data_IF_946329465234
#
_entry.id   IF_946329465234
#
_cell.length_a   1.000
_cell.length_b   1.000
_cell.length_c   1.000
_cell.angle_alpha   90.00
_cell.angle_beta   90.00
_cell.angle_gamma   90.00
#
_symmetry.space_group_name_H-M   'P 1'
#
loop_
_entity.id
_entity.type
_entity.pdbx_description
1 polymer ?
#
# COMPACT_ATOMS: atom_id res chain seq x y z
N UNK A 1 -9.22 -5.90 -13.31
CA UNK A 1 -9.54 -7.97 -13.09
C UNK A 1 -10.27 -8.22 -12.60
N UNK A 2 -11.03 -9.27 -12.56
CA UNK A 2 -11.89 -10.23 -12.08
C UNK A 2 -11.15 -10.29 -10.34
N UNK A 3 -11.75 -9.99 -9.46
CA UNK A 3 -11.74 -9.88 -8.51
C UNK A 3 -12.11 -11.35 -7.32
N UNK A 4 -12.45 -12.40 -8.33
CA UNK A 4 -12.25 -13.76 -7.83
C UNK A 4 -11.34 -14.74 -8.09
N UNK A 5 -10.43 -13.83 -9.17
CA UNK A 5 -9.04 -14.36 -9.18
C UNK A 5 -7.92 -14.25 -8.40
N UNK A 6 -7.42 -14.66 -7.46
CA UNK A 6 -6.82 -14.67 -6.37
C UNK A 6 -5.48 -14.10 -7.12
N UNK A 7 -4.65 -14.24 -8.23
CA UNK A 7 -3.52 -13.60 -9.05
C UNK A 7 -3.73 -12.13 -9.60
N UNK A 8 -5.35 -11.42 -9.31
CA UNK A 8 -5.60 -10.07 -9.47
C UNK A 8 -5.21 -9.63 -8.10
N UNK A 9 -5.05 -10.02 -7.13
CA UNK A 9 -5.12 -9.31 -5.58
C UNK A 9 -3.54 -9.29 -5.04
N UNK A 10 -3.41 -8.28 -4.51
CA UNK A 10 -2.23 -7.76 -3.86
C UNK A 10 -1.97 -8.42 -2.55
N UNK A 11 -0.92 -8.53 -2.12
CA UNK A 11 0.50 -8.42 -2.45
C UNK A 11 0.83 -8.89 -3.80
N UNK A 12 1.74 -8.09 -4.53
CA UNK A 12 2.19 -8.51 -6.40
C UNK A 12 3.42 -8.52 -5.60
N UNK A 13 4.27 -9.81 -5.97
CA UNK A 13 5.64 -9.95 -5.92
C UNK A 13 6.38 -10.08 -6.91
N UNK A 14 7.65 -10.23 -6.57
CA UNK A 14 9.29 -10.94 -7.70
C UNK A 14 10.08 -11.15 -6.87
N UNK A 15 10.75 -11.95 -7.23
CA UNK A 15 11.96 -12.47 -6.15
C UNK A 15 13.25 -11.66 -5.18
N UNK A 16 12.76 -9.89 -5.63
CA UNK A 16 13.26 -9.08 -5.15
C UNK A 16 12.71 -8.17 -4.11
N UNK A 17 10.98 -7.90 -4.25
CA UNK A 17 10.24 -7.07 -3.97
C UNK A 17 8.83 -7.50 -4.03
N UNK A 18 8.53 -7.14 -2.79
CA UNK A 18 6.56 -7.62 -2.73
C UNK A 18 6.10 -6.02 -2.45
N UNK A 19 4.86 -5.78 -3.02
CA UNK A 19 4.34 -4.16 -3.34
C UNK A 19 3.09 -4.43 -2.56
N UNK A 20 2.90 -3.70 -1.88
CA UNK A 20 1.12 -3.44 -1.64
C UNK A 20 0.92 -2.08 -2.16
N UNK A 21 -0.30 -1.50 -2.76
CA UNK A 21 -0.49 -0.26 -3.66
C UNK A 21 -2.01 0.07 -3.01
N UNK A 22 -2.32 1.28 -2.64
CA UNK A 22 -3.35 2.03 -2.79
C UNK A 22 -3.50 3.31 -3.57
N UNK A 23 -4.35 3.29 -4.78
CA UNK A 23 -4.64 4.36 -5.86
C UNK A 23 -4.50 3.34 -7.09
N UNK A 24 -4.43 4.42 -8.43
CA UNK A 24 -4.78 4.21 -9.47
C UNK A 24 -3.83 4.08 -10.42
N UNK A 25 -3.05 3.61 -11.30
CA UNK A 25 -1.80 3.68 -12.30
C UNK A 25 -3.22 4.14 -13.40
N UNK A 26 -2.83 5.10 -13.95
CA UNK A 26 -3.76 5.63 -15.19
C UNK A 26 -3.01 4.87 -16.63
N UNK A 27 -1.94 4.80 -16.69
CA UNK A 27 -1.10 4.91 -18.07
C UNK A 27 -0.20 3.35 -17.78
N UNK A 28 -0.84 2.22 -17.29
CA UNK A 28 -0.47 1.04 -16.89
C UNK A 28 -0.30 0.31 -18.52
N UNK A 29 -1.46 0.37 -18.98
CA UNK A 29 -1.32 -0.13 -20.42
C UNK A 29 -0.18 0.37 -21.52
N UNK A 30 0.30 1.58 -21.56
CA UNK A 30 1.26 2.40 -21.58
C UNK A 30 2.17 2.11 -21.14
N UNK A 31 2.48 1.83 -20.18
CA UNK A 31 3.98 0.92 -19.55
C UNK A 31 4.19 -0.26 -19.75
N UNK A 32 2.90 -0.96 -20.16
CA UNK A 32 3.36 -2.84 -20.77
C UNK A 32 3.70 -2.11 -21.98
N UNK A 33 3.27 -1.40 -23.01
CA UNK A 33 3.28 -1.74 -24.35
C UNK A 33 5.04 -0.91 -24.55
N UNK A 34 5.26 -0.37 -23.52
CA UNK A 34 6.81 0.20 -23.63
C UNK A 34 7.96 -0.84 -22.98
N UNK A 35 7.54 -1.59 -22.22
CA UNK A 35 8.44 -2.66 -21.44
C UNK A 35 7.58 -3.80 -22.26
N UNK A 36 8.10 -4.35 -23.83
CA UNK A 36 7.69 -5.65 -24.06
C UNK A 36 8.34 -6.95 -23.54
N UNK A 37 9.19 -6.47 -23.05
CA UNK A 37 10.08 -7.69 -22.42
C UNK A 37 9.69 -7.96 -21.09
N UNK A 38 8.85 -7.55 -20.28
CA UNK A 38 8.19 -7.85 -19.47
C UNK A 38 6.99 -8.57 -19.20
N UNK A 39 6.91 -10.18 -18.62
CA UNK A 39 5.93 -11.02 -18.80
C UNK A 39 4.64 -10.26 -17.87
N UNK A 40 3.47 -10.22 -18.14
CA UNK A 40 2.33 -9.73 -17.44
C UNK A 40 1.64 -10.88 -17.23
N UNK A 41 1.36 -11.16 -15.90
CA UNK A 41 0.78 -12.55 -15.28
C UNK A 41 -1.00 -11.78 -14.48
N UNK A 42 -1.19 -10.59 -14.40
CA UNK A 42 -2.20 -10.47 -13.73
C UNK A 42 -2.64 -8.80 -14.22
N UNK A 43 -4.04 -8.51 -14.06
CA UNK A 43 -4.79 -7.50 -14.85
C UNK A 43 -4.52 -6.31 -13.69
N UNK A 44 -3.95 -6.52 -12.45
CA UNK A 44 -3.66 -5.41 -11.27
C UNK A 44 -2.46 -4.31 -11.96
N UNK A 45 -3.13 -3.32 -11.34
CA UNK A 45 -1.95 -1.97 -11.92
C UNK A 45 -0.68 -1.94 -11.15
N UNK A 46 -0.63 -2.59 -10.02
CA UNK A 46 -0.12 -2.91 -9.45
C UNK A 46 1.01 -3.64 -9.70
N UNK A 47 1.25 -4.60 -10.52
CA UNK A 47 1.87 -5.46 -10.58
C UNK A 47 2.78 -4.74 -11.94
N UNK A 48 2.48 -3.72 -12.82
CA UNK A 48 3.79 -3.15 -13.44
C UNK A 48 4.53 -2.31 -12.89
N UNK A 49 4.32 -1.69 -11.73
CA UNK A 49 4.39 -0.93 -10.57
C UNK A 49 6.01 -1.92 -10.20
N UNK A 50 5.45 -2.64 -9.78
CA UNK A 50 6.26 -3.59 -9.22
C UNK A 50 7.30 -4.47 -9.67
N UNK A 51 7.48 -5.17 -11.61
CA UNK A 51 7.92 -5.45 -12.47
C UNK A 51 8.87 -4.66 -12.71
N UNK A 52 8.73 -3.30 -12.80
CA UNK A 52 9.06 -1.95 -13.39
C UNK A 52 10.77 -1.65 -12.27
N UNK A 53 9.88 -1.81 -10.95
CA UNK A 53 11.21 -1.68 -10.13
C UNK A 53 11.90 -2.53 -9.62
N UNK A 54 11.85 -3.87 -9.74
CA UNK A 54 12.95 -5.21 -9.86
C UNK A 54 13.17 -4.73 -11.42
N UNK A 55 12.90 -4.42 -12.19
CA UNK A 55 13.93 -4.41 -13.61
C UNK A 55 14.35 -3.43 -13.38
N UNK A 56 14.54 -2.58 -12.53
CA UNK A 56 15.19 -1.35 -12.20
C UNK A 56 15.99 -1.45 -11.04
N UNK A 57 16.17 -2.23 -9.66
CA UNK A 57 16.58 -3.07 -9.33
C UNK A 57 17.82 -3.78 -9.71
N UNK A 58 17.41 -5.01 -10.73
CA UNK A 58 18.62 -5.85 -11.35
C UNK A 58 19.18 -5.36 -12.05
N UNK A 59 18.99 -3.93 -12.96
CA UNK A 59 20.19 -3.04 -13.28
C UNK A 59 20.92 -2.32 -12.55
N UNK A 60 21.21 -2.60 -11.31
CA UNK A 60 21.75 -2.16 -10.29
C UNK A 60 21.69 -0.79 -9.65
N UNK A 61 20.11 -0.21 -9.50
CA UNK A 61 20.14 0.92 -9.16
C UNK A 61 19.91 0.60 -7.95
N UNK A 62 20.22 1.43 -7.14
CA UNK A 62 20.23 1.45 -5.24
C UNK A 62 18.43 1.71 -5.33
N UNK A 63 17.94 0.69 -3.82
CA UNK A 63 16.29 1.18 -3.96
C UNK A 63 15.63 2.14 -4.21
N UNK A 64 16.08 3.18 -3.49
CA UNK A 64 15.87 4.02 -3.15
C UNK A 64 15.53 4.63 -4.84
N UNK A 65 16.78 4.61 -5.86
CA UNK A 65 16.49 4.99 -7.25
C UNK A 65 15.71 4.35 -8.30
N UNK A 66 15.77 3.00 -7.52
CA UNK A 66 14.29 2.02 -8.19
C UNK A 66 13.07 2.54 -7.80
N UNK A 67 12.85 3.03 -6.20
CA UNK A 67 11.29 3.43 -6.14
C UNK A 67 11.19 4.94 -6.91
N UNK A 68 12.24 5.86 -6.97
CA UNK A 68 12.10 7.27 -7.41
C UNK A 68 11.80 7.23 -9.22
N UNK A 69 12.38 6.52 -9.97
CA UNK A 69 12.62 6.24 -10.92
C UNK A 69 11.27 5.39 -11.60
N UNK A 70 11.04 4.68 -10.37
CA UNK A 70 9.16 4.21 -10.89
C UNK A 70 8.15 4.83 -11.13
N UNK A 71 8.30 5.81 -9.89
CA UNK A 71 7.46 6.83 -9.12
C UNK A 71 7.21 8.19 -10.58
N UNK A 72 8.38 8.14 -11.35
CA UNK A 72 8.32 9.05 -12.47
C UNK A 72 8.23 8.85 -13.95
N UNK A 73 7.80 7.63 -13.81
CA UNK A 73 6.80 7.28 -14.99
C UNK A 73 5.62 6.36 -14.70
N UNK A 74 4.96 6.23 -13.84
CA UNK A 74 3.65 6.08 -13.65
C UNK A 74 2.76 7.65 -13.69
N UNK A 75 1.80 7.19 -13.89
CA UNK A 75 0.86 8.60 -13.84
C UNK A 75 -0.60 8.31 -13.16
N UNK A 76 -1.07 8.77 -12.23
CA UNK A 76 -2.01 8.92 -11.47
C UNK A 76 -1.92 9.04 -9.82
N UNK A 77 -2.55 8.47 -8.95
CA UNK A 77 -2.33 8.05 -7.47
C UNK A 77 -2.03 7.19 -7.18
N UNK A 78 -0.88 7.24 -6.45
CA UNK A 78 -0.05 5.86 -5.64
C UNK A 78 0.24 5.91 -4.29
N UNK A 79 0.10 5.12 -3.59
CA UNK A 79 0.44 4.82 -2.30
C UNK A 79 1.47 3.68 -2.08
N UNK A 80 2.43 3.18 -2.16
CA UNK A 80 2.80 2.24 -1.95
C UNK A 80 3.69 1.67 -0.93
N UNK A 81 3.83 0.15 -0.44
CA UNK A 81 4.57 -0.38 0.81
C UNK A 81 4.94 -1.30 -0.30
N UNK A 82 6.71 -1.01 -0.02
CA UNK A 82 7.51 -2.30 -0.97
C UNK A 82 8.27 -2.95 0.32
N UNK A 83 8.77 -4.00 0.18
CA UNK A 83 9.34 -4.80 1.39
C UNK A 83 10.72 -5.41 -0.20
N UNK A 84 11.90 -4.88 0.24
CA UNK A 84 12.82 -5.20 -0.72
C UNK A 84 13.68 -6.38 -0.11
N UNK A 85 13.78 -7.64 -0.87
CA UNK A 85 14.00 -8.94 0.01
C UNK A 85 15.66 -9.16 -0.03
N UNK A 86 15.75 -8.43 -1.08
CA UNK A 86 17.96 -8.78 -1.37
C UNK A 86 18.19 -7.12 -0.78
N UNK A 87 17.36 -6.65 -0.02
CA UNK A 87 18.46 -5.06 1.03
C UNK A 87 17.98 -5.06 2.59
N UNK A 88 16.91 -6.19 2.51
CA UNK A 88 16.14 -6.39 3.82
C UNK A 88 15.46 -4.91 4.85
N UNK A 89 15.00 -4.08 3.64
CA UNK A 89 14.11 -3.04 3.95
C UNK A 89 13.13 -3.04 3.37
N UNK A 90 12.01 -1.47 4.28
CA UNK A 90 11.02 -1.55 3.95
C UNK A 90 10.51 -0.31 3.52
N UNK A 91 10.24 0.54 1.92
CA UNK A 91 10.07 1.19 1.61
C UNK A 91 8.53 1.80 1.24
N UNK A 92 7.94 2.86 2.03
CA UNK A 92 7.03 3.62 2.02
C UNK A 92 7.10 4.76 1.09
N UNK A 93 6.02 5.02 0.59
CA UNK A 93 6.21 5.89 -0.71
C UNK A 93 4.73 6.19 -1.05
N UNK A 94 4.52 7.53 -1.77
CA UNK A 94 3.34 8.10 -2.13
C UNK A 94 3.59 9.49 -2.77
N UNK A 95 2.50 9.35 -3.99
CA UNK A 95 2.65 11.30 -4.79
C UNK A 95 1.65 12.23 -4.38
N UNK A 96 0.40 11.54 -3.37
CA UNK A 96 -0.75 12.22 -3.02
C UNK A 96 -0.56 12.23 -2.13
N UNK A 97 -0.05 11.69 -0.60
CA UNK A 97 -0.24 12.17 0.21
C UNK A 97 -1.05 10.92 1.11
N UNK A 98 -1.38 10.19 0.62
CA UNK A 98 -1.90 8.85 1.41
C UNK A 98 -1.73 7.84 1.69
N UNK A 99 -0.84 7.97 3.07
CA UNK A 99 -0.17 6.90 3.97
C UNK A 99 0.73 7.60 4.74
N UNK A 100 -0.08 7.29 5.76
CA UNK A 100 0.21 6.70 6.99
C UNK A 100 1.26 5.92 7.86
N UNK A 101 2.01 6.54 9.25
CA UNK A 101 3.11 5.42 9.90
C UNK A 101 2.77 5.39 11.00
N UNK A 102 2.90 4.95 12.07
CA UNK A 102 3.09 4.62 13.28
C UNK A 102 4.35 3.91 14.22
N UNK A 103 5.41 4.42 14.88
CA UNK A 103 6.35 3.06 15.22
C UNK A 103 6.08 2.68 16.44
N UNK A 104 5.92 1.98 17.15
CA UNK A 104 6.10 1.64 18.73
C UNK A 104 6.67 1.84 19.13
N UNK A 105 6.71 2.36 20.83
CA UNK A 105 7.44 3.01 21.62
C UNK A 105 8.97 2.20 21.96
N UNK A 106 8.78 1.20 21.56
CA UNK A 106 10.11 0.02 22.26
C UNK A 106 10.84 0.05 20.25
N UNK A 107 10.44 0.53 19.60
CA UNK A 107 10.76 0.74 18.05
C UNK A 107 11.06 -0.86 17.25
N UNK A 108 9.61 -1.56 17.98
CA UNK A 108 10.38 -3.43 17.37
C UNK A 108 9.30 -3.92 16.33
N UNK A 109 8.26 -2.50 15.96
CA UNK A 109 6.71 -2.29 15.01
C UNK A 109 6.23 -1.31 14.85
N UNK A 110 5.97 -1.19 13.63
CA UNK A 110 5.85 0.15 12.44
C UNK A 110 4.56 -0.57 12.02
N UNK A 111 3.57 0.25 12.19
CA UNK A 111 2.26 -0.13 11.19
C UNK A 111 2.11 1.17 10.16
N UNK A 112 1.71 0.69 9.22
CA UNK A 112 1.58 1.50 7.79
C UNK A 112 -0.45 1.42 7.70
N UNK A 113 -0.95 2.84 7.23
CA UNK A 113 -2.19 2.69 6.51
C UNK A 113 -2.47 3.50 5.64
N UNK A 114 -3.47 3.63 4.68
CA UNK A 114 -3.66 4.79 3.70
C UNK A 114 -4.76 5.69 4.70
N UNK A 115 -4.80 5.95 5.50
CA UNK A 115 -5.27 7.17 7.20
C UNK A 115 -5.05 6.66 7.97
N UNK A 116 -4.81 8.11 8.65
CA UNK A 116 -4.37 8.20 10.30
C UNK A 116 -5.54 7.27 11.05
N UNK A 117 -6.94 7.73 10.67
CA UNK A 117 -7.28 7.33 11.52
C UNK A 117 -7.71 6.16 11.80
N UNK A 118 -7.30 5.35 10.56
CA UNK A 118 -7.68 3.96 10.37
C UNK A 118 -6.87 3.51 11.63
N UNK A 119 -5.40 3.67 11.57
CA UNK A 119 -4.62 3.49 13.02
C UNK A 119 -4.59 3.54 14.31
N UNK A 120 -5.64 5.09 14.33
CA UNK A 120 -6.14 5.58 15.80
C UNK A 120 -7.18 4.37 16.11
N UNK A 121 -8.02 3.95 14.96
CA UNK A 121 -8.62 3.08 15.38
C UNK A 121 -8.73 1.82 15.61
N UNK A 122 -7.33 1.20 15.06
CA UNK A 122 -7.05 -0.15 15.22
C UNK A 122 -6.54 -0.20 16.77
N UNK A 123 -5.87 0.97 17.54
CA UNK A 123 -5.09 1.19 18.62
C UNK A 123 -6.34 0.95 19.78
N UNK A 124 -6.90 2.05 19.70
CA UNK A 124 -8.56 1.43 20.23
C UNK A 124 -9.06 0.27 20.43
N UNK A 125 -9.14 -0.58 19.45
CA UNK A 125 -10.32 -1.44 19.35
C UNK A 125 -9.13 -3.36 20.00
N UNK A 126 -8.13 -2.93 19.74
CA UNK A 126 -7.12 -4.07 20.03
C UNK A 126 -6.18 -3.74 20.95
N UNK A 127 -6.45 -4.62 21.51
CA UNK A 127 -6.34 -4.85 23.20
C UNK A 127 -4.73 -5.31 23.06
N UNK A 128 -3.82 -5.68 22.20
CA UNK A 128 -2.48 -6.14 22.35
C UNK A 128 -1.89 -4.94 21.88
N UNK A 129 -2.56 -3.88 20.85
CA UNK A 129 -1.54 -2.52 20.62
C UNK A 129 -1.51 -1.85 21.84
N UNK A 130 -2.94 -2.10 22.62
CA UNK A 130 -2.90 -0.59 23.34
C UNK A 130 -1.45 -0.45 24.41
N UNK A 131 -1.09 0.84 24.80
CA UNK A 131 0.21 0.67 25.62
C UNK A 131 1.86 0.30 24.91
N UNK A 132 1.16 0.34 23.57
CA UNK A 132 2.54 -0.20 23.02
C UNK A 132 3.12 1.19 21.65
N UNK A 133 1.78 2.15 21.24
CA UNK A 133 1.87 3.01 20.43
C UNK A 133 1.29 3.86 21.01
N UNK A 134 1.67 5.29 20.82
CA UNK A 134 1.26 6.51 21.15
C UNK A 134 0.45 7.36 20.10
N UNK A 135 -0.57 7.63 20.22
CA UNK A 135 -1.54 7.86 19.16
C UNK A 135 -0.73 9.38 18.73
N UNK A 136 0.19 10.89 19.24
CA UNK A 136 0.90 11.09 19.07
C UNK A 136 1.82 10.94 18.02
N UNK A 137 1.98 9.95 17.99
CA UNK A 137 3.35 9.27 16.94
C UNK A 137 3.03 8.73 15.51
N UNK A 138 2.04 9.11 14.85
CA UNK A 138 1.01 8.90 13.90
C UNK A 138 1.50 10.07 12.87
N UNK A 139 2.55 9.36 11.92
CA UNK A 139 3.16 10.75 11.10
C UNK A 139 2.15 10.11 9.65
N UNK A 140 1.90 11.37 9.04
CA UNK A 140 1.68 11.01 7.42
C UNK A 140 3.15 11.46 6.58
N UNK A 141 3.26 10.56 5.99
CA UNK A 141 4.36 10.52 5.09
C UNK A 141 3.55 11.40 3.70
N UNK A 142 4.19 12.48 3.83
CA UNK A 142 4.11 14.05 2.72
C UNK A 142 3.99 13.20 1.23
N UNK A 143 2.94 13.82 0.97
CA UNK A 143 2.70 13.93 -1.38
C UNK A 143 4.45 14.15 -1.79
N UNK A 144 4.26 13.18 -2.35
CA UNK A 144 5.83 12.95 -3.61
C UNK A 144 7.08 12.61 -2.70
N UNK A 145 6.40 12.16 -1.62
CA UNK A 145 7.64 11.79 -0.43
C UNK A 145 7.82 9.98 0.08
N UNK A 146 8.82 9.73 0.45
CA UNK A 146 8.77 8.41 1.29
C UNK A 146 9.92 8.04 2.27
N UNK A 147 9.29 6.81 2.74
CA UNK A 147 9.99 6.37 3.74
C UNK A 147 10.86 5.05 3.58
N UNK A 148 11.91 5.59 4.00
CA UNK A 148 12.54 3.88 3.97
C UNK A 148 12.99 3.47 5.68
N UNK A 149 12.52 2.00 6.10
CA UNK A 149 12.71 1.61 7.13
C UNK A 149 13.65 0.84 6.93
N UNK A 150 14.88 0.48 7.92
CA UNK A 150 15.77 -1.08 7.82
C UNK A 150 14.99 -1.85 8.81
N UNK A 151 14.61 -3.13 8.42
CA UNK A 151 14.03 -4.10 9.33
C UNK A 151 15.04 -4.46 10.33
N UNK A 152 16.54 -4.11 10.52
CA UNK A 152 17.29 -4.71 11.61
C UNK A 152 17.56 -4.45 12.59
N UNK A 153 17.31 -2.90 12.37
CA UNK A 153 17.49 -1.88 13.68
C UNK A 153 16.00 -1.11 13.82
N UNK A 154 14.95 -1.03 13.07
CA UNK A 154 13.73 -0.27 12.58
C UNK A 154 14.10 1.44 12.24
N UNK A 155 15.68 1.61 12.46
CA UNK A 155 16.30 3.37 11.16
C UNK A 155 15.27 3.53 10.37
N UNK A 156 14.94 4.97 10.34
CA UNK A 156 13.66 5.36 9.15
C UNK A 156 14.23 6.49 8.42
N UNK A 157 14.67 6.99 7.62
CA UNK A 157 14.84 7.66 6.53
C UNK A 157 13.79 8.30 5.52
N UNK A 158 13.90 9.94 5.48
CA UNK A 158 12.82 10.02 4.47
C UNK A 158 13.64 10.64 3.39
N UNK A 159 13.06 10.48 2.19
CA UNK A 159 13.75 11.09 0.90
C UNK A 159 12.19 11.67 -0.56
N UNK A 160 13.08 12.09 -1.11
CA UNK A 160 12.27 12.44 -1.78
C UNK A 160 11.70 12.01 -3.20
N UNK A 161 10.86 11.78 -3.96
CA UNK A 161 10.29 11.14 -5.24
C UNK A 161 10.67 12.20 -6.44
N UNK A 162 11.08 13.43 -5.88
CA UNK A 162 11.16 14.46 -7.26
C UNK A 162 12.63 14.12 -7.58
N UNK A 163 13.84 13.78 -6.54
CA UNK A 163 15.11 14.00 -6.76
C UNK A 163 15.69 12.48 -7.13
N UNK A 164 15.70 12.66 -8.44
CA UNK A 164 16.25 11.68 -9.05
C UNK A 164 17.73 11.08 -9.36
N UNK A 165 18.45 12.44 -8.91
CA UNK A 165 19.75 12.39 -8.72
C UNK A 165 20.76 12.75 -7.76
N UNK A 166 20.04 12.34 -6.73
CA UNK A 166 20.49 12.49 -5.10
C UNK A 166 21.36 10.74 -5.33
N UNK A 167 22.12 10.65 -5.48
CA UNK A 167 23.05 9.58 -4.56
C UNK A 167 22.57 9.42 -2.98
N UNK A 168 21.43 9.04 -2.80
CA UNK A 168 21.15 8.78 -1.43
C UNK A 168 21.83 7.77 -0.86
N UNK A 169 22.88 8.11 0.15
CA UNK A 169 23.90 7.24 1.22
C UNK A 169 24.04 6.04 0.87
N UNK A 170 25.15 5.15 0.41
CA UNK A 170 25.63 4.06 0.50
C UNK A 170 25.00 3.19 1.76
N UNK A 171 24.65 3.65 2.40
CA UNK A 171 24.82 3.06 3.93
C UNK A 171 23.26 2.38 4.25
N UNK A 172 22.46 2.60 2.64
CA UNK A 172 20.87 1.93 2.35
C UNK A 172 21.08 0.80 1.27
N UNK A 173 22.56 0.35 0.68
CA UNK A 173 23.24 -0.60 -0.50
C UNK A 173 23.69 -1.42 0.12
N UNK A 174 22.87 -2.70 0.39
CA UNK A 174 23.29 -3.88 0.72
C UNK A 174 23.87 -4.49 2.21
N UNK A 175 23.47 -4.91 3.01
CA UNK A 175 23.55 -6.29 3.64
C UNK A 175 23.36 -7.56 2.90
N UNK A 176 24.34 -8.30 2.34
CA UNK A 176 23.91 -9.83 1.44
C UNK A 176 23.07 -10.60 2.60
N UNK A 177 22.04 -10.51 2.88
CA UNK A 177 20.99 -11.31 4.04
C UNK A 177 19.96 -11.33 2.81
N UNK A 178 19.96 -12.49 1.92
CA UNK A 178 18.77 -13.41 1.32
C UNK A 178 18.15 -13.68 2.31
N UNK A 179 17.02 -12.59 2.61
CA UNK A 179 15.70 -13.58 3.07
C UNK A 179 15.10 -13.93 1.95
N UNK A 180 14.92 -15.39 1.83
CA UNK A 180 14.06 -16.24 1.14
C UNK A 180 12.74 -16.38 1.84
N UNK A 181 11.79 -15.73 1.21
CA UNK A 181 10.67 -15.85 1.69
C UNK A 181 10.01 -17.06 0.71
N UNK A 182 9.74 -18.27 1.12
CA UNK A 182 9.29 -19.05 0.67
C UNK A 182 8.32 -19.21 0.33
N UNK A 183 7.22 -18.44 -0.67
CA UNK A 183 6.21 -18.40 -1.29
C UNK A 183 5.54 -19.69 -0.85
N UNK A 184 5.98 -20.76 -1.54
CA UNK A 184 5.14 -21.92 -1.91
C UNK A 184 4.68 -22.85 -0.39
N UNK A 185 5.32 -22.16 0.75
CA UNK A 185 4.87 -22.68 1.80
C UNK A 185 3.48 -21.96 2.31
N UNK A 186 3.22 -20.73 1.82
CA UNK A 186 2.04 -19.66 1.73
C UNK A 186 0.84 -20.39 1.60
N UNK A 187 1.18 -21.27 0.06
CA UNK A 187 0.04 -21.66 -0.86
C UNK A 187 -0.32 -23.02 -0.37
N UNK A 188 -0.20 -23.53 1.03
CA UNK A 188 -0.97 -24.88 1.81
C UNK A 188 -1.78 -23.70 3.11
N UNK A 189 -2.34 -22.82 3.06
CA UNK A 189 -3.55 -21.75 3.43
C UNK A 189 -4.45 -22.83 3.09
N UNK A 190 -5.46 -23.74 3.83
CA UNK A 190 -6.46 -24.74 3.56
C UNK A 190 -7.57 -23.93 2.81
N UNK A 191 -7.73 -24.30 1.35
CA UNK A 191 -8.88 -23.92 1.21
C UNK A 191 -10.47 -23.26 1.70
N UNK A 192 -9.96 -21.91 1.39
CA UNK A 192 -11.03 -21.10 1.89
C UNK A 192 -12.34 -21.92 1.15
N UNK A 193 -13.09 -22.94 2.20
CA UNK A 193 -14.17 -23.20 1.65
C UNK A 193 -15.13 -22.03 0.91
N UNK A 194 -15.24 -22.15 0.11
CA UNK A 194 -16.20 -20.88 -1.21
C UNK A 194 -17.87 -21.56 -0.48
N UNK A 195 -18.16 -20.52 0.34
CA UNK A 195 -19.93 -20.86 0.74
C UNK A 195 -20.34 -21.39 -0.86
N UNK A 196 -21.54 -21.92 -0.29
CA UNK A 196 -22.05 -22.63 -1.93
C UNK A 196 -22.60 -21.17 -1.89
N UNK A 197 -22.83 -20.59 -3.63
CA UNK A 197 -23.74 -19.59 -3.72
C UNK A 197 -24.95 -20.09 -3.85
N UNK A 198 -25.40 -21.55 -3.85
CA UNK A 198 -26.79 -21.99 -3.44
C UNK A 198 -27.52 -21.34 -2.11
N UNK A 199 -26.29 -21.21 -1.05
CA UNK A 199 -27.01 -20.87 0.10
C UNK A 199 -27.24 -19.51 0.31
N UNK A 200 -26.91 -18.53 -0.48
CA UNK A 200 -26.97 -17.05 -0.44
C UNK A 200 -28.01 -16.73 -0.97
N UNK A 201 -29.06 -16.14 -0.01
CA UNK A 201 -30.21 -15.38 -0.87
C UNK A 201 -29.80 -13.81 -0.97
N UNK A 202 -30.01 -14.26 -2.23
CA UNK A 202 -29.51 -12.86 -3.44
C UNK A 202 -30.46 -11.90 -3.73
N UNK A 203 -31.94 -12.26 -2.66
CA UNK A 203 -32.43 -10.82 -2.30
C UNK A 203 -32.17 -10.20 -1.37
N UNK A 204 -30.74 -9.99 -0.98
CA UNK A 204 -30.39 -9.41 0.05
C UNK A 204 -29.01 -8.33 -0.73
N UNK A 205 -28.72 -8.60 -2.07
CA UNK A 205 -27.83 -8.21 -2.79
C UNK A 205 -28.62 -7.47 -3.58
N UNK A 206 -29.76 -6.85 -4.10
CA UNK A 206 -30.94 -6.33 -4.84
C UNK A 206 -30.00 -5.12 -4.76
N UNK A 207 -30.09 -3.92 -5.31
CA UNK A 207 -29.46 -2.44 -5.11
C UNK A 207 -30.51 -2.04 -4.68
N UNK A 208 -30.55 -1.62 -3.37
CA UNK A 208 -31.82 -0.64 -2.81
C UNK A 208 -31.34 0.58 -3.26
N UNK A 209 -32.19 1.05 -4.75
CA UNK A 209 -32.39 2.72 -4.99
C UNK A 209 -32.52 3.63 -4.19
N UNK A 210 -33.62 3.34 -3.37
CA UNK A 210 -33.95 4.39 -2.89
C UNK A 210 -33.35 4.85 -1.33
N UNK A 211 -32.85 4.14 -0.89
CA UNK A 211 -31.79 3.60 -0.10
C UNK A 211 -30.40 4.12 -0.30
N UNK A 212 -29.75 4.53 -1.70
CA UNK A 212 -28.45 5.04 -1.77
C UNK A 212 -28.84 6.61 -1.86
N UNK A 213 -30.21 6.98 -2.29
CA UNK A 213 -31.03 8.25 -2.46
C UNK A 213 -30.29 8.82 -1.08
N UNK A 214 -30.81 8.24 -0.33
CA UNK A 214 -31.12 8.88 1.12
C UNK A 214 -29.64 8.86 1.85
N UNK A 215 -28.88 8.19 1.20
CA UNK A 215 -27.10 8.23 2.07
C UNK A 215 -26.82 9.53 2.10
N UNK A 216 -26.47 9.51 3.26
CA UNK A 216 -26.13 11.24 3.97
C UNK A 216 -24.85 11.41 3.59
N UNK A 217 -24.10 12.91 2.89
CA UNK A 217 -22.95 12.73 2.43
C UNK A 217 -22.23 13.88 3.01
N UNK A 218 -20.92 14.39 3.17
CA UNK A 218 -20.45 15.24 3.70
C UNK A 218 -20.70 16.71 3.00
N UNK A 219 -21.31 17.56 3.60
CA UNK A 219 -21.54 18.82 2.52
C UNK A 219 -20.25 19.33 2.44
N UNK A 220 -18.56 19.13 2.56
CA UNK A 220 -17.65 19.82 2.52
C UNK A 220 -17.13 19.11 1.40
N UNK A 221 -16.97 17.70 1.54
CA UNK A 221 -16.26 17.04 0.47
C UNK A 221 -16.91 15.62 0.05
N UNK A 222 -18.28 15.29 -0.14
CA UNK A 222 -19.13 14.86 -0.61
C UNK A 222 -18.93 13.46 -0.52
N UNK A 223 -18.29 13.01 0.45
CA UNK A 223 -18.16 11.51 1.54
C UNK A 223 -18.99 11.17 1.89
N UNK A 224 -19.72 9.80 1.36
CA UNK A 224 -20.88 9.30 2.19
C UNK A 224 -20.37 8.37 3.11
N UNK A 225 -21.77 8.29 4.21
CA UNK A 225 -22.22 7.91 5.10
C UNK A 225 -21.30 6.19 5.25
N UNK A 226 -21.44 5.80 4.09
CA UNK A 226 -20.76 4.20 3.88
C UNK A 226 -19.41 4.17 3.83
N UNK A 227 -18.54 5.92 3.76
CA UNK A 227 -17.42 5.53 3.94
C UNK A 227 -17.13 4.93 5.44
N UNK A 228 -16.01 3.95 5.91
CA UNK A 228 -15.16 3.37 6.90
C UNK A 228 -14.89 4.65 7.70
N UNK A 229 -15.23 4.46 9.18
CA UNK A 229 -15.33 5.43 10.24
C UNK A 229 -15.62 6.76 10.23
N UNK A 230 -16.71 7.11 8.88
CA UNK A 230 -16.67 8.38 8.51
C UNK A 230 -17.69 9.13 10.15
N UNK A 231 -17.45 10.13 10.63
CA UNK A 231 -18.49 10.83 11.48
C UNK A 231 -18.32 12.15 10.82
N UNK A 232 -19.86 12.91 11.38
CA UNK A 232 -20.26 13.90 11.29
C UNK A 232 -20.63 14.65 11.94
N UNK A 233 -20.27 15.90 11.94
CA UNK A 233 -20.53 17.45 13.04
C UNK A 233 -21.85 17.64 12.80
N UNK A 234 -22.42 18.67 13.38
CA UNK A 234 -23.76 19.31 13.73
C UNK A 234 -23.96 20.19 12.11
N UNK A 235 -22.85 20.45 11.24
CA UNK A 235 -23.03 21.53 9.88
C UNK A 235 -23.42 20.04 8.41
N UNK A 236 -22.90 19.26 9.21
CA UNK A 236 -22.51 17.64 8.75
C UNK A 236 -21.46 17.51 8.00
N UNK A 237 -20.27 18.35 8.36
CA UNK A 237 -19.06 18.32 7.81
C UNK A 237 -18.48 16.85 8.33
N UNK A 238 -17.52 16.27 7.55
CA UNK A 238 -17.15 15.15 8.11
C UNK A 238 -15.96 15.22 8.91
N UNK A 239 -15.63 14.02 9.32
CA UNK A 239 -13.97 14.17 10.36
C UNK A 239 -12.67 13.43 9.41
N UNK A 240 -13.23 13.66 7.98
CA UNK A 240 -12.03 13.02 7.22
C UNK A 240 -11.98 14.95 6.52
N UNK A 241 -12.73 15.76 6.73
CA UNK A 241 -12.92 16.98 6.74
C UNK A 241 -11.36 17.94 7.78
#
# INVERSE_FOLDING_TARGET
>A
GKESDAHNNQPVYTDLITTVHNGIIVNDSDLWKKNPMINREAQVDTEIFTKLCDCKRRAGNTVLNSITKTYNEIKGMASTLNIFHDAGCVVAATNNGSLYYCISDNKKTILFASEGLTIRKLFLKNKFLQGKFSENNICQIKANTGLIVDVSDMETASFSLKDTDKNYDEKYVVNDRKVFVNVDEIQNITEIQKPELSMMNLSKYEIDVDRIKKIRRCTKCVLPETMPFIEFDSQGVCNYC
#
